data_IF_197623914455
#
_entry.id   IF_197623914455
#
_cell.length_a   1.000
_cell.length_b   1.000
_cell.length_c   1.000
_cell.angle_alpha   90.00
_cell.angle_beta   90.00
_cell.angle_gamma   90.00
#
_symmetry.space_group_name_H-M   'P 1'
#
loop_
_entity.id
_entity.type
_entity.pdbx_description
1 polymer ?
#
# COMPACT_ATOMS: atom_id res chain seq x y z
N UNK A 1 7.90 -0.71 -0.79
CA UNK A 1 8.29 -0.28 0.64
C UNK A 1 9.27 0.87 -0.13
N UNK A 2 9.83 1.92 0.09
CA UNK A 2 10.77 2.81 -0.25
C UNK A 2 10.89 3.20 0.81
N UNK A 3 12.26 3.12 1.10
CA UNK A 3 13.35 3.58 2.32
C UNK A 3 13.59 5.12 2.18
N UNK A 4 13.36 6.14 2.66
CA UNK A 4 13.76 7.50 2.73
C UNK A 4 14.86 7.98 2.56
N UNK A 5 15.80 7.14 3.45
CA UNK A 5 17.10 7.44 4.39
C UNK A 5 18.25 6.72 2.81
N UNK A 6 17.30 6.09 1.71
CA UNK A 6 18.12 6.14 0.35
C UNK A 6 17.47 6.24 -0.74
N UNK A 7 18.24 6.47 -1.38
CA UNK A 7 17.59 7.16 -2.69
C UNK A 7 16.77 6.12 -3.59
N UNK A 8 15.60 5.72 -3.83
CA UNK A 8 14.82 5.22 -4.30
C UNK A 8 15.60 4.48 -6.02
N UNK A 9 16.02 5.51 -6.40
CA UNK A 9 16.53 5.71 -8.18
C UNK A 9 16.97 4.89 -8.17
N UNK A 10 18.83 4.92 -7.01
CA UNK A 10 20.04 4.41 -6.61
C UNK A 10 19.73 2.91 -6.54
N UNK A 11 18.84 2.42 -5.28
CA UNK A 11 18.75 1.56 -4.44
C UNK A 11 17.92 0.69 -4.62
N UNK A 12 16.61 1.14 -5.50
CA UNK A 12 15.16 0.46 -5.52
C UNK A 12 14.62 0.69 -4.41
N UNK A 13 13.03 -0.44 -4.29
CA UNK A 13 12.91 -0.18 -3.24
C UNK A 13 12.28 -1.95 -2.51
N UNK A 14 12.15 -2.30 -1.76
CA UNK A 14 11.43 -3.75 -1.05
C UNK A 14 9.94 -4.25 -1.28
N UNK A 15 10.31 -5.52 -2.15
CA UNK A 15 9.05 -6.03 -2.32
C UNK A 15 8.32 -6.41 -0.75
N UNK A 16 6.98 -5.96 -0.34
CA UNK A 16 6.29 -5.91 0.77
C UNK A 16 4.96 -6.64 0.36
N UNK A 17 4.01 -6.95 1.62
CA UNK A 17 2.90 -7.74 1.41
C UNK A 17 2.38 -6.93 2.74
N UNK A 18 0.62 -6.91 2.72
CA UNK A 18 0.18 -6.41 3.95
C UNK A 18 -0.61 -7.17 4.45
N UNK A 19 0.05 -7.74 5.85
CA UNK A 19 -0.01 -8.94 6.58
C UNK A 19 -1.33 -8.20 7.75
N UNK A 20 -1.30 -7.68 8.34
CA UNK A 20 -2.51 -6.57 9.00
C UNK A 20 -2.79 -5.30 8.71
N UNK A 21 -4.33 -5.20 8.86
CA UNK A 21 -4.90 -3.80 9.19
C UNK A 21 -5.34 -3.61 10.26
N UNK A 22 -5.28 -2.76 11.18
CA UNK A 22 -5.70 -2.36 12.53
C UNK A 22 -6.88 -1.83 12.39
N UNK A 23 -8.01 -2.46 13.04
CA UNK A 23 -9.44 -2.09 13.41
C UNK A 23 -9.99 -0.79 13.45
N UNK A 24 -8.49 -0.31 14.68
CA UNK A 24 -8.27 0.96 15.17
C UNK A 24 -8.12 2.17 14.46
N UNK A 25 -8.39 3.59 14.77
CA UNK A 25 -8.24 4.71 13.49
C UNK A 25 -7.38 5.60 14.98
N UNK A 26 -6.41 6.32 14.37
CA UNK A 26 -5.78 7.30 14.58
C UNK A 26 -5.75 8.55 14.13
N UNK A 27 -5.77 9.69 14.61
CA UNK A 27 -6.56 11.40 14.15
C UNK A 27 -5.11 11.46 14.51
N UNK A 28 -4.96 12.32 13.31
CA UNK A 28 -3.96 12.95 12.44
C UNK A 28 -3.77 14.33 13.60
N UNK A 29 -2.73 14.27 14.20
CA UNK A 29 -2.20 15.44 15.34
C UNK A 29 -2.29 17.36 14.89
N UNK A 30 -2.21 17.55 13.15
CA UNK A 30 -2.22 18.56 12.57
C UNK A 30 -3.90 18.70 11.97
N UNK A 31 -4.30 17.56 11.86
CA UNK A 31 -5.60 17.41 11.10
C UNK A 31 -6.11 16.70 11.85
N UNK A 32 -7.21 16.78 12.95
CA UNK A 32 -7.75 15.51 13.81
C UNK A 32 -9.03 15.81 12.79
N UNK A 33 -9.65 15.96 11.68
CA UNK A 33 -11.07 15.52 11.50
C UNK A 33 -10.44 14.34 10.72
N UNK A 34 -9.15 14.15 10.20
CA UNK A 34 -8.67 12.86 9.36
C UNK A 34 -8.55 11.49 9.99
N UNK A 35 -9.02 10.60 9.67
CA UNK A 35 -9.08 9.05 10.19
C UNK A 35 -7.78 8.02 9.45
N UNK A 36 -6.61 7.94 9.91
CA UNK A 36 -6.33 6.81 9.41
C UNK A 36 -6.16 5.26 10.28
N UNK A 37 -5.83 4.08 9.62
CA UNK A 37 -5.75 2.80 10.21
C UNK A 37 -4.69 2.16 9.80
N UNK A 38 -3.57 1.80 10.90
CA UNK A 38 -2.88 1.08 10.57
C UNK A 38 -2.57 0.06 10.13
N UNK A 39 -1.39 -0.21 8.91
CA UNK A 39 -1.39 -1.20 8.07
C UNK A 39 0.21 -1.90 8.59
N UNK A 40 0.04 -3.17 9.00
CA UNK A 40 1.77 -3.57 9.28
C UNK A 40 1.68 -4.51 7.62
N UNK A 41 2.87 -3.97 7.19
CA UNK A 41 3.90 -4.52 6.34
C UNK A 41 4.57 -5.19 6.22
N UNK A 42 4.87 -6.34 5.65
CA UNK A 42 6.10 -7.78 5.71
C UNK A 42 6.63 -7.27 4.98
N UNK A 43 8.16 -6.82 4.72
CA UNK A 43 9.06 -6.72 3.62
C UNK A 43 9.89 -8.40 3.62
N UNK A 44 9.92 -8.94 2.57
CA UNK A 44 10.73 -10.14 1.97
C UNK A 44 12.41 -10.23 2.43
N UNK A 45 12.66 -8.75 2.84
CA UNK A 45 14.10 -8.65 3.63
C UNK A 45 14.47 -7.21 3.82
N UNK A 46 15.32 -7.38 5.08
CA UNK A 46 15.82 -6.39 6.18
C UNK A 46 16.86 -5.60 5.18
N UNK A 47 17.20 -5.67 4.22
CA UNK A 47 18.40 -4.91 3.69
C UNK A 47 18.03 -4.52 2.03
N UNK A 48 18.59 -3.39 1.38
CA UNK A 48 18.44 -2.81 0.39
C UNK A 48 20.13 -4.09 -0.36
N UNK A 49 19.79 -3.88 -1.15
CA UNK A 49 21.27 -4.38 -2.71
C UNK A 49 20.96 -3.67 -3.55
N UNK A 50 22.08 -2.88 -3.85
CA UNK A 50 22.49 -2.17 -5.11
C UNK A 50 22.83 -2.86 -6.62
N UNK A 51 22.94 -2.62 -7.47
CA UNK A 51 23.37 -3.23 -8.82
C UNK A 51 25.00 -3.86 -8.26
N UNK A 52 25.98 -3.08 -7.50
CA UNK A 52 27.09 -3.60 -7.26
C UNK A 52 27.45 -4.99 -5.99
N UNK A 53 25.87 -5.55 -6.04
CA UNK A 53 25.63 -6.20 -4.81
C UNK A 53 26.47 -5.90 -3.39
N UNK A 54 26.52 -4.41 -3.04
CA UNK A 54 26.63 -4.02 -1.47
C UNK A 54 25.03 -4.28 -1.15
N UNK A 55 25.05 -4.43 0.09
CA UNK A 55 24.01 -4.16 1.14
C UNK A 55 24.37 -3.12 1.92
N UNK A 56 22.76 -2.83 2.02
CA UNK A 56 22.12 -1.70 2.83
C UNK A 56 21.45 -1.95 3.96
N UNK A 57 21.57 -2.04 5.07
CA UNK A 57 20.68 -2.19 6.29
C UNK A 57 19.74 -1.49 6.73
N UNK A 58 18.35 -1.88 6.64
CA UNK A 58 17.54 -0.83 7.08
C UNK A 58 17.03 -1.09 8.53
N UNK A 59 17.21 0.32 9.33
CA UNK A 59 16.90 -0.35 10.92
C UNK A 59 15.44 0.40 10.90
N UNK A 60 15.36 0.20 12.62
CA UNK A 60 14.25 0.45 13.27
C UNK A 60 14.33 1.80 13.30
N UNK A 61 13.13 2.71 13.25
CA UNK A 61 12.98 4.58 12.99
C UNK A 61 13.19 5.25 11.38
N UNK A 62 13.43 4.24 10.96
CA UNK A 62 13.93 4.83 9.44
C UNK A 62 12.57 5.15 8.66
N UNK A 63 12.18 6.45 8.60
CA UNK A 63 10.85 6.38 7.76
C UNK A 63 11.23 5.43 6.10
N UNK A 64 10.10 5.61 5.81
CA UNK A 64 9.67 4.67 4.97
C UNK A 64 8.35 5.12 3.68
N UNK A 65 8.43 5.30 2.55
CA UNK A 65 6.90 5.63 1.71
C UNK A 65 6.77 4.00 1.42
N UNK A 66 5.50 3.80 1.49
CA UNK A 66 4.46 2.31 1.25
C UNK A 66 3.62 2.78 0.02
N UNK A 67 3.64 2.52 -1.06
CA UNK A 67 2.43 2.49 -2.28
C UNK A 67 2.09 0.36 -2.44
N UNK A 68 0.53 0.94 -1.63
CA UNK A 68 -0.25 -0.15 -1.43
C UNK A 68 -1.12 -0.32 -2.99
N UNK A 69 -0.49 -1.36 -3.60
CA UNK A 69 -1.54 -1.69 -5.00
C UNK A 69 -2.63 -2.48 -4.25
N UNK A 70 -4.13 -2.25 -4.50
CA UNK A 70 -5.36 -2.16 -4.19
C UNK A 70 -6.37 -2.94 -5.05
N UNK A 71 -6.13 -4.35 -5.02
CA UNK A 71 -7.20 -4.97 -5.97
C UNK A 71 -6.70 -4.80 -7.66
N UNK A 72 -7.11 -5.75 -8.34
CA UNK A 72 -7.08 -5.40 -9.92
C UNK A 72 -8.53 -5.66 -10.76
N UNK A 73 -8.68 -4.65 -11.21
CA UNK A 73 -9.85 -4.74 -12.19
C UNK A 73 -9.90 -4.90 -13.12
N UNK A 74 -9.79 -5.96 -14.00
CA UNK A 74 -9.99 -6.44 -15.53
C UNK A 74 -11.14 -5.34 -16.47
N UNK A 75 -10.39 -5.14 -17.18
CA UNK A 75 -11.59 -3.93 -18.24
C UNK A 75 -12.86 -4.79 -18.51
N UNK A 76 -13.09 -5.52 -18.77
CA UNK A 76 -14.18 -6.58 -18.37
C UNK A 76 -15.15 -6.06 -17.30
N UNK A 77 -14.81 -5.74 -16.43
CA UNK A 77 -15.51 -5.39 -14.94
C UNK A 77 -15.87 -3.96 -15.08
N UNK A 78 -15.24 -3.17 -15.61
CA UNK A 78 -15.50 -1.54 -16.35
C UNK A 78 -16.79 -1.57 -17.17
N UNK A 79 -17.24 -2.80 -18.17
CA UNK A 79 -17.86 -2.97 -19.05
C UNK A 79 -19.36 -3.42 -18.44
N UNK A 80 -19.00 -4.24 -17.37
CA UNK A 80 -19.78 -4.79 -16.96
C UNK A 80 -20.83 -3.88 -15.79
N UNK A 81 -19.89 -3.11 -15.18
CA UNK A 81 -21.01 -2.20 -14.27
C UNK A 81 -21.84 -1.60 -14.46
N UNK A 82 -22.09 -1.16 -15.38
CA UNK A 82 -23.86 -0.57 -15.55
C UNK A 82 -24.53 -1.16 -15.53
N UNK A 83 -24.64 -2.75 -16.55
CA UNK A 83 -25.37 -3.45 -16.48
C UNK A 83 -25.70 -4.17 -14.99
N UNK A 84 -25.02 -4.19 -14.05
CA UNK A 84 -25.38 -4.98 -12.76
C UNK A 84 -26.10 -3.35 -11.62
N UNK A 85 -26.04 -2.59 -12.12
CA UNK A 85 -26.68 -1.31 -11.64
C UNK A 85 -28.47 -0.89 -12.19
N UNK A 86 -28.25 -1.67 -13.38
CA UNK A 86 -30.06 -1.88 -13.91
C UNK A 86 -30.84 -3.05 -13.47
N UNK A 87 -29.61 -4.42 -12.56
CA UNK A 87 -30.34 -5.17 -12.33
C UNK A 87 -30.98 -4.84 -10.70
N UNK A 88 -30.21 -4.05 -10.23
CA UNK A 88 -30.73 -3.82 -8.55
C UNK A 88 -32.02 -2.41 -9.29
N UNK A 89 -32.00 -2.01 -10.09
CA UNK A 89 -33.32 -0.94 -10.04
C UNK A 89 -34.72 -1.54 -10.72
N UNK A 90 -34.47 -2.86 -11.31
CA UNK A 90 -35.57 -3.78 -11.86
C UNK A 90 -35.99 -4.84 -10.77
N UNK A 91 -35.28 -4.92 -9.28
CA UNK A 91 -35.73 -5.34 -7.84
C UNK A 91 -36.50 -4.82 -6.98
N UNK A 92 -36.68 -3.86 -7.02
CA UNK A 92 -37.71 -2.33 -6.09
C UNK A 92 -38.55 -2.33 -7.13
N UNK A 93 -39.65 -3.26 -7.48
CA UNK A 93 -41.05 -3.38 -7.02
C UNK A 93 -41.70 -4.77 -5.70
#
# INVERSE_FOLDING_TARGET
VKVTAYDYSIYGGLTGRVVSISPDTIRDEVKPDILYYRVFVRTKADSLTNKAGAKFAITPGMVATVDIHTGSKTVLQYLVKPLNRAREALRER
#
